data_IF_281260837220
#
_entry.id   IF_281260837220
#
_cell.length_a   1.000
_cell.length_b   1.000
_cell.length_c   1.000
_cell.angle_alpha   90.00
_cell.angle_beta   90.00
_cell.angle_gamma   90.00
#
_symmetry.space_group_name_H-M   'P 1'
#
loop_
_entity.id
_entity.type
_entity.pdbx_description
1 polymer ?
#
# COMPACT_ATOMS: atom_id res chain seq x y z
N UNK A 1 -8.31 -66.72 -10.58
CA UNK A 1 -6.98 -67.32 -10.27
C UNK A 1 -5.58 -66.71 -10.44
N UNK A 2 -4.86 -66.30 -9.22
CA UNK A 2 -3.43 -65.99 -9.35
C UNK A 2 -2.99 -64.05 -9.87
N UNK A 3 -2.48 -63.10 -8.78
CA UNK A 3 -2.40 -63.46 -7.76
C UNK A 3 -0.92 -62.20 -7.34
N UNK A 4 -1.37 -61.46 -6.41
CA UNK A 4 -0.71 -60.72 -5.56
C UNK A 4 0.64 -61.13 -4.92
N UNK A 5 1.31 -60.46 -5.42
CA UNK A 5 2.92 -61.05 -4.46
C UNK A 5 3.17 -60.34 -2.95
N UNK A 6 3.30 -61.24 -2.01
CA UNK A 6 3.30 -60.80 -0.39
C UNK A 6 4.26 -59.73 -0.64
N UNK A 7 4.51 -59.13 0.59
CA UNK A 7 5.88 -58.68 0.94
C UNK A 7 7.02 -59.41 1.64
N UNK A 8 8.17 -59.44 1.01
CA UNK A 8 9.56 -60.46 1.42
C UNK A 8 10.29 -59.59 2.91
N UNK A 9 10.36 -60.21 3.43
CA UNK A 9 11.27 -60.17 4.53
C UNK A 9 11.87 -58.99 5.78
N UNK A 10 11.73 -59.49 6.87
CA UNK A 10 12.45 -58.88 8.20
C UNK A 10 14.08 -59.36 8.23
N UNK A 11 14.84 -58.19 8.49
CA UNK A 11 15.58 -58.53 8.93
C UNK A 11 15.70 -57.14 10.96
N UNK A 12 16.93 -57.82 11.42
CA UNK A 12 16.77 -57.92 12.76
C UNK A 12 16.53 -56.85 13.72
N UNK A 13 15.56 -57.18 14.86
CA UNK A 13 15.64 -56.44 15.58
C UNK A 13 16.88 -56.61 17.05
N UNK A 14 17.17 -54.90 17.07
CA UNK A 14 17.77 -55.11 18.79
C UNK A 14 18.23 -53.82 18.62
N UNK A 15 18.29 -52.69 20.49
CA UNK A 15 17.57 -52.78 21.22
C UNK A 15 17.07 -51.78 21.68
N UNK A 16 15.84 -51.26 22.47
CA UNK A 16 15.43 -50.24 23.18
C UNK A 16 16.55 -49.19 24.15
N UNK A 17 16.24 -48.14 23.55
CA UNK A 17 17.03 -46.84 24.66
C UNK A 17 15.74 -46.14 24.43
N UNK A 18 15.25 -45.97 25.81
CA UNK A 18 14.49 -44.99 26.41
C UNK A 18 15.58 -44.10 26.66
N UNK A 19 15.42 -42.90 25.84
CA UNK A 19 16.28 -41.64 26.14
C UNK A 19 15.74 -40.24 26.30
N UNK A 20 14.87 -39.89 27.14
CA UNK A 20 14.31 -38.45 26.75
C UNK A 20 15.53 -37.65 26.50
N UNK A 21 15.15 -37.34 24.89
CA UNK A 21 16.13 -36.67 24.71
C UNK A 21 15.24 -34.63 25.00
N UNK A 22 16.22 -33.85 25.11
CA UNK A 22 15.61 -32.73 25.79
C UNK A 22 14.60 -32.30 24.58
N UNK A 23 13.82 -31.69 24.94
CA UNK A 23 12.67 -30.80 24.38
C UNK A 23 13.53 -30.17 23.14
N UNK A 24 13.88 -30.37 22.33
CA UNK A 24 13.83 -29.19 20.93
C UNK A 24 13.06 -28.47 20.83
N UNK A 25 13.57 -27.49 21.80
CA UNK A 25 12.61 -25.96 21.73
C UNK A 25 12.83 -25.50 20.20
N UNK A 26 12.27 -26.08 19.57
CA UNK A 26 12.37 -25.34 18.21
C UNK A 26 11.44 -23.85 18.36
N UNK A 27 12.86 -22.66 18.70
CA UNK A 27 12.12 -21.33 18.47
C UNK A 27 12.40 -21.27 17.49
N UNK A 28 11.31 -20.69 17.19
CA UNK A 28 11.28 -20.52 15.56
C UNK A 28 11.11 -18.77 15.93
N UNK A 29 12.55 -18.69 15.22
CA UNK A 29 13.37 -17.10 14.80
C UNK A 29 11.85 -16.50 13.93
N UNK A 30 11.23 -15.27 14.80
CA UNK A 30 10.21 -14.87 14.12
C UNK A 30 11.29 -13.65 13.56
N UNK A 31 11.07 -13.45 11.94
CA UNK A 31 11.59 -12.14 11.24
C UNK A 31 10.39 -11.24 11.63
N UNK A 32 10.65 -9.95 11.99
CA UNK A 32 9.65 -8.79 11.56
C UNK A 32 10.72 -7.70 10.94
N UNK A 33 9.52 -8.38 9.78
CA UNK A 33 10.25 -6.69 8.92
C UNK A 33 8.48 -5.89 8.35
N UNK A 34 9.44 -4.02 8.63
CA UNK A 34 8.18 -3.54 8.52
C UNK A 34 8.94 -2.29 7.42
N UNK A 35 8.13 -1.51 6.80
CA UNK A 35 7.89 -0.66 5.77
C UNK A 35 8.11 0.80 5.97
N UNK A 36 9.05 1.80 5.83
CA UNK A 36 8.48 3.04 6.41
C UNK A 36 8.75 3.76 4.62
N UNK A 37 7.55 4.61 4.62
CA UNK A 37 7.57 5.38 3.51
C UNK A 37 7.51 7.10 4.32
N UNK A 38 8.80 7.50 3.63
CA UNK A 38 8.13 9.06 3.78
C UNK A 38 8.26 10.12 2.57
N UNK A 39 7.11 10.56 1.99
CA UNK A 39 6.84 11.03 1.01
C UNK A 39 6.14 12.72 1.16
N UNK A 40 7.30 13.61 0.16
CA UNK A 40 7.18 14.86 0.42
C UNK A 40 6.37 14.81 -1.20
N UNK A 41 5.17 16.02 -0.80
CA UNK A 41 4.15 15.81 -2.31
C UNK A 41 4.61 17.49 -2.58
N UNK A 42 4.63 17.78 -3.90
CA UNK A 42 4.31 19.22 -4.49
C UNK A 42 2.96 19.84 -3.87
N UNK A 43 2.95 20.82 -4.93
CA UNK A 43 1.73 21.52 -4.42
C UNK A 43 0.80 21.11 -5.34
N UNK A 44 -0.45 21.29 -5.00
CA UNK A 44 -1.49 20.68 -5.95
C UNK A 44 -2.36 21.69 -6.86
N UNK A 45 -1.73 23.16 -6.55
CA UNK A 45 -2.32 24.29 -6.98
C UNK A 45 -2.44 24.33 -8.85
N UNK A 46 -3.27 24.77 -9.23
CA UNK A 46 -3.32 24.27 -10.96
C UNK A 46 -2.61 25.61 -11.72
N UNK A 47 -1.60 24.98 -12.58
CA UNK A 47 -0.76 25.66 -13.28
C UNK A 47 -1.53 27.18 -13.97
N UNK A 48 -2.73 27.36 -13.71
CA UNK A 48 -3.49 28.39 -14.86
C UNK A 48 -3.41 29.50 -13.88
N UNK A 49 -2.99 29.57 -12.63
CA UNK A 49 -2.73 30.53 -11.50
C UNK A 49 -1.15 30.85 -11.58
N UNK A 50 -0.55 29.65 -12.44
CA UNK A 50 1.46 30.26 -12.38
C UNK A 50 2.04 30.98 -12.83
N UNK A 51 1.01 31.25 -14.08
CA UNK A 51 1.71 31.89 -15.49
C UNK A 51 2.72 31.27 -15.64
N UNK A 52 3.31 29.85 -15.83
CA UNK A 52 4.27 29.14 -16.17
C UNK A 52 4.32 29.55 -17.82
N UNK A 53 5.26 29.61 -18.56
CA UNK A 53 5.19 29.09 -19.99
C UNK A 53 6.26 28.01 -20.38
N UNK A 54 6.60 27.64 -21.39
CA UNK A 54 7.30 26.69 -21.87
C UNK A 54 7.60 25.89 -20.76
N UNK A 55 8.93 25.27 -20.96
CA UNK A 55 9.32 24.29 -19.89
C UNK A 55 8.57 23.89 -18.80
N UNK A 56 8.82 25.37 -17.46
CA UNK A 56 7.72 25.10 -16.38
C UNK A 56 6.51 24.73 -16.48
N UNK A 57 5.78 25.28 -18.01
CA UNK A 57 4.42 24.07 -18.00
C UNK A 57 4.50 22.99 -17.72
N UNK A 58 5.43 22.37 -19.06
CA UNK A 58 5.48 21.44 -18.72
C UNK A 58 5.71 20.32 -17.54
N UNK A 59 7.16 21.01 -17.37
CA UNK A 59 7.06 20.59 -15.52
C UNK A 59 6.17 20.19 -14.92
N UNK A 60 5.38 21.46 -14.50
CA UNK A 60 4.03 21.57 -13.51
C UNK A 60 2.87 20.59 -14.10
N UNK A 61 3.22 20.14 -15.34
CA UNK A 61 1.95 19.45 -16.26
C UNK A 61 2.02 17.94 -15.74
N UNK A 62 3.64 17.81 -15.19
CA UNK A 62 3.65 16.44 -15.19
C UNK A 62 3.79 16.06 -13.97
N UNK A 63 4.31 17.07 -12.81
CA UNK A 63 4.00 17.27 -11.08
C UNK A 63 2.65 17.20 -11.37
N UNK A 64 1.64 17.88 -11.71
CA UNK A 64 -0.12 17.58 -11.37
C UNK A 64 -0.69 16.26 -12.24
N UNK A 65 -0.15 15.70 -12.97
CA UNK A 65 -0.11 14.32 -13.22
C UNK A 65 0.01 13.36 -12.21
N UNK A 66 0.53 13.26 -11.42
CA UNK A 66 0.98 12.44 -10.34
C UNK A 66 -0.05 12.75 -9.25
N UNK A 67 0.05 13.91 -8.61
CA UNK A 67 -0.83 14.00 -7.53
C UNK A 67 -2.76 14.12 -8.74
N UNK A 68 -3.03 14.18 -9.48
CA UNK A 68 -4.37 13.93 -10.58
C UNK A 68 -4.85 12.00 -10.27
N UNK A 69 -3.43 11.52 -10.67
CA UNK A 69 -3.72 10.09 -10.14
C UNK A 69 -3.70 9.41 -8.83
N UNK A 70 -3.03 10.12 -7.89
CA UNK A 70 -3.64 10.20 -5.89
C UNK A 70 -4.68 10.28 -6.09
N UNK A 71 -5.26 11.49 -6.53
CA UNK A 71 -6.55 12.02 -6.27
C UNK A 71 -7.61 11.04 -6.66
N UNK A 72 -7.57 10.83 -7.68
CA UNK A 72 -8.66 9.44 -8.50
C UNK A 72 -8.40 8.58 -7.57
N UNK A 73 -7.55 7.37 -7.51
CA UNK A 73 -7.21 6.39 -6.00
C UNK A 73 -7.76 6.72 -4.72
N UNK A 74 -7.35 8.08 -4.26
CA UNK A 74 -8.29 8.01 -2.97
C UNK A 74 -9.61 8.07 -2.89
N UNK A 75 -10.22 8.90 -4.03
CA UNK A 75 -11.81 9.01 -4.45
C UNK A 75 -12.69 7.39 -4.55
N UNK A 76 -11.18 6.74 -5.81
CA UNK A 76 -12.01 5.46 -5.17
C UNK A 76 -12.37 4.61 -4.02
N UNK A 77 -11.27 4.70 -3.38
CA UNK A 77 -10.95 4.36 -2.50
C UNK A 77 -11.76 4.80 -1.06
N UNK A 78 -12.04 6.09 -0.81
CA UNK A 78 -12.59 6.62 -0.17
C UNK A 78 -14.25 6.82 -0.01
N UNK A 79 -15.27 6.41 -1.51
CA UNK A 79 -16.32 6.14 -1.34
C UNK A 79 -16.74 5.09 -0.91
N UNK A 80 -17.36 5.20 0.14
CA UNK A 80 -17.76 3.78 1.36
C UNK A 80 -19.23 3.32 0.36
N UNK A 81 -19.84 4.34 -0.26
CA UNK A 81 -20.80 3.85 -0.89
C UNK A 81 -20.24 3.32 -2.67
N UNK A 82 -19.71 3.32 -3.06
CA UNK A 82 -18.91 2.69 -4.77
C UNK A 82 -17.76 2.01 -4.05
N UNK A 83 -18.35 0.32 -3.96
CA UNK A 83 -16.90 -0.27 -3.81
C UNK A 83 -16.48 -0.38 -4.89
N UNK A 84 -15.39 0.37 -5.98
CA UNK A 84 -14.53 0.52 -7.12
C UNK A 84 -13.68 -1.13 -7.52
N UNK A 85 -14.50 -1.40 -8.59
CA UNK A 85 -14.12 -2.85 -8.56
C UNK A 85 -12.62 -2.56 -8.90
N UNK A 86 -12.07 -1.67 -9.65
CA UNK A 86 -10.75 -1.10 -9.79
C UNK A 86 -10.49 -0.25 -9.46
N UNK A 87 -9.19 -0.31 -8.91
CA UNK A 87 -8.49 1.30 -8.51
C UNK A 87 -7.21 1.58 -9.64
N UNK A 88 -7.32 2.70 -9.75
CA UNK A 88 -6.10 3.21 -10.84
C UNK A 88 -5.06 3.45 -10.20
N UNK A 89 -4.06 2.19 -9.62
CA UNK A 89 -3.07 2.47 -8.91
C UNK A 89 -1.91 2.42 -10.09
N UNK A 90 -2.32 1.95 -11.44
CA UNK A 90 -1.24 1.99 -12.72
C UNK A 90 -1.09 3.48 -12.93
N UNK A 91 -2.08 4.47 -13.13
CA UNK A 91 -2.10 5.57 -13.82
C UNK A 91 -0.56 6.28 -13.61
N UNK A 92 0.25 6.46 -12.15
CA UNK A 92 1.27 7.04 -11.80
C UNK A 92 2.27 6.06 -11.07
N UNK A 93 3.56 6.68 -11.42
CA UNK A 93 4.51 5.59 -10.72
C UNK A 93 3.94 5.97 -9.26
N UNK A 94 3.97 7.12 -9.01
CA UNK A 94 3.54 7.55 -7.23
C UNK A 94 2.84 6.79 -6.43
N UNK A 95 1.26 6.91 -7.55
CA UNK A 95 0.35 5.48 -6.45
C UNK A 95 0.69 4.11 -6.67
N UNK A 96 1.57 3.49 -7.56
CA UNK A 96 2.26 1.89 -7.61
C UNK A 96 2.83 2.00 -6.20
N UNK A 97 3.81 3.38 -6.03
CA UNK A 97 4.54 2.97 -4.82
C UNK A 97 3.73 3.26 -3.47
N UNK A 98 2.90 3.71 -3.51
CA UNK A 98 1.99 4.42 -2.43
C UNK A 98 0.85 2.78 -2.44
N UNK A 99 0.78 2.39 -3.18
CA UNK A 99 -0.31 1.22 -3.09
C UNK A 99 -0.36 0.48 -1.93
N UNK A 100 0.49 -0.05 -1.11
CA UNK A 100 0.56 -0.40 0.34
C UNK A 100 -0.08 0.44 1.11
N UNK A 101 0.75 1.90 1.38
CA UNK A 101 -0.18 2.57 2.16
C UNK A 101 -1.79 3.30 1.62
N UNK A 102 -2.26 2.86 0.58
CA UNK A 102 -3.61 3.72 0.30
C UNK A 102 -4.55 1.80 0.04
N UNK A 103 -5.20 1.27 0.99
CA UNK A 103 -5.72 0.25 1.24
C UNK A 103 -5.17 -0.68 1.04
N UNK A 104 -3.34 -0.78 1.11
CA UNK A 104 -2.94 -2.64 1.74
C UNK A 104 -2.55 -2.42 3.22
N UNK A 105 -1.44 -3.14 3.33
CA UNK A 105 -1.30 -3.22 4.59
C UNK A 105 -0.26 -2.45 5.63
N UNK A 106 -0.42 -1.15 5.98
CA UNK A 106 0.26 0.17 6.48
C UNK A 106 -0.61 0.64 6.95
N UNK A 107 -0.44 1.32 7.21
CA UNK A 107 -0.74 2.91 8.69
C UNK A 107 -0.75 3.89 7.70
N UNK A 108 -1.37 4.66 7.87
CA UNK A 108 -0.84 6.01 6.10
C UNK A 108 -1.46 7.14 7.34
N UNK A 109 -0.54 7.72 7.61
CA UNK A 109 -0.73 9.47 7.75
C UNK A 109 -0.95 10.34 6.89
N UNK A 110 -1.35 11.09 6.50
CA UNK A 110 -1.82 12.16 5.10
C UNK A 110 -1.50 13.49 5.99
N UNK A 111 -0.75 14.50 6.23
CA UNK A 111 -0.70 16.24 6.53
C UNK A 111 -1.34 16.58 5.42
N UNK A 112 -2.65 18.13 5.75
CA UNK A 112 -2.91 18.31 4.87
C UNK A 112 -2.32 20.07 5.10
N UNK A 113 -1.30 20.51 3.99
CA UNK A 113 -0.78 21.82 4.36
C UNK A 113 -1.85 22.44 3.61
N UNK A 114 -2.63 23.49 4.03
CA UNK A 114 -3.34 24.54 3.78
C UNK A 114 -2.92 26.05 4.05
N UNK A 115 -3.67 26.87 3.62
CA UNK A 115 -3.30 28.50 3.60
C UNK A 115 -4.68 29.08 4.26
N UNK A 116 -4.01 29.62 5.04
CA UNK A 116 -5.41 31.01 5.65
C UNK A 116 -5.67 32.04 5.19
N UNK A 117 -5.30 32.39 3.96
CA UNK A 117 -5.29 33.37 3.39
C UNK A 117 -6.91 33.39 2.75
N UNK A 118 -7.14 34.08 2.33
CA UNK A 118 -8.88 34.08 1.70
C UNK A 118 -8.85 34.18 0.34
N UNK A 119 -7.64 34.44 -0.12
CA UNK A 119 -7.06 34.15 -1.99
C UNK A 119 -7.17 33.03 -2.40
N UNK A 120 -6.94 32.29 -1.14
CA UNK A 120 -6.57 30.66 -1.30
C UNK A 120 -7.39 29.78 -0.80
N UNK A 121 -8.59 30.37 -0.35
CA UNK A 121 -10.07 29.55 0.08
C UNK A 121 -10.49 28.46 -1.12
N UNK A 122 -10.48 28.33 -1.92
CA UNK A 122 -10.89 27.24 -2.98
C UNK A 122 -9.93 26.39 -3.03
N UNK A 123 -8.60 26.53 -3.39
CA UNK A 123 -7.50 25.26 -3.18
C UNK A 123 -7.60 24.72 -1.57
N UNK A 124 -7.61 25.43 -0.29
CA UNK A 124 -8.13 24.89 1.04
C UNK A 124 -9.14 24.29 1.24
N UNK A 125 -10.22 24.05 0.61
CA UNK A 125 -11.47 23.58 0.30
C UNK A 125 -11.43 22.58 -0.08
N UNK A 126 -10.31 22.14 -1.29
CA UNK A 126 -10.42 21.06 -2.01
C UNK A 126 -9.18 19.89 -1.44
N UNK A 127 -8.12 20.74 -1.08
CA UNK A 127 -7.54 19.64 -0.16
C UNK A 127 -7.84 19.11 1.30
N UNK A 128 -9.31 19.84 1.79
CA UNK A 128 -9.90 19.52 2.98
C UNK A 128 -10.78 18.62 2.43
N UNK A 129 -11.47 18.48 1.25
CA UNK A 129 -12.09 17.50 0.60
C UNK A 129 -11.14 15.95 0.41
N UNK A 130 -9.84 16.96 -0.22
CA UNK A 130 -9.48 15.44 -0.48
C UNK A 130 -8.56 14.54 0.55
N UNK A 131 -8.07 15.26 1.94
CA UNK A 131 -7.73 15.15 3.52
C UNK A 131 -9.36 13.69 4.13
N UNK A 132 -10.81 14.68 3.70
CA UNK A 132 -11.54 14.21 4.10
C UNK A 132 -12.00 12.95 3.27
N UNK A 133 -11.35 12.19 2.10
CA UNK A 133 -11.48 11.40 1.55
C UNK A 133 -10.71 10.45 1.75
N UNK A 134 -9.44 10.81 1.75
CA UNK A 134 -8.44 9.94 2.76
C UNK A 134 -8.17 9.70 4.01
N UNK A 135 -9.04 10.50 4.93
CA UNK A 135 -9.24 9.46 6.24
C UNK A 135 -10.05 8.68 6.16
N UNK A 136 -11.33 8.60 4.85
CA UNK A 136 -12.18 7.24 4.65
C UNK A 136 -11.07 6.09 4.35
N UNK A 137 -10.33 6.11 4.01
CA UNK A 137 -9.76 4.82 3.53
C UNK A 137 -9.68 3.85 4.10
N UNK A 138 -9.61 2.48 4.07
CA UNK A 138 -9.67 1.34 4.90
C UNK A 138 -8.67 0.64 4.62
N UNK A 139 -7.65 0.28 5.12
CA UNK A 139 -6.54 -0.30 5.19
C UNK A 139 -6.39 -1.84 5.59
N UNK A 140 -5.90 -2.67 5.50
CA UNK A 140 -5.94 -3.90 6.16
C UNK A 140 -5.58 -4.42 6.90
#
# INVERSE_FOLDING_TARGET
MVGRPLPTSAGPTSPTASANGPASGNGQWAVLQSKFHFVDLAGSERLKRTNAVGDRAREGISINAGLSALGNVISALGDNTKKAVHVPYRDSKLTRLLQDSLGGNSQTLMIACVSPAASNLTETLNTLKYANRARNIKNQ
#
